data_IF_846288178844
#
_entry.id   IF_846288178844
#
_cell.length_a   1.000
_cell.length_b   1.000
_cell.length_c   1.000
_cell.angle_alpha   90.00
_cell.angle_beta   90.00
_cell.angle_gamma   90.00
#
_symmetry.space_group_name_H-M   'P 1'
#
loop_
_entity.id
_entity.type
_entity.pdbx_description
1 polymer ?
#
# COMPACT_ATOMS: atom_id res chain seq x y z
N UNK A 1 60.47 3.75 66.13
CA UNK A 1 61.34 4.80 66.38
C UNK A 1 62.23 4.15 65.95
N UNK A 2 62.70 4.74 64.18
CA UNK A 2 64.08 4.38 64.08
C UNK A 2 63.53 5.93 63.04
N UNK A 3 64.16 7.05 62.41
CA UNK A 3 64.40 8.01 61.65
C UNK A 3 65.11 7.46 60.43
N UNK A 4 65.16 7.61 59.67
CA UNK A 4 66.66 8.19 58.39
C UNK A 4 66.16 10.11 57.69
N UNK A 5 66.50 10.43 57.80
CA UNK A 5 66.15 11.55 57.19
C UNK A 5 67.24 11.80 55.77
N UNK A 6 66.12 12.08 54.42
CA UNK A 6 67.17 13.32 53.16
C UNK A 6 66.23 13.93 52.98
N UNK A 7 66.81 15.17 52.80
CA UNK A 7 66.28 16.36 52.27
C UNK A 7 67.37 16.75 51.40
N UNK A 8 66.96 17.41 49.87
CA UNK A 8 67.57 17.68 48.81
C UNK A 8 66.67 18.72 48.71
N UNK A 9 67.27 19.96 47.59
CA UNK A 9 66.41 21.08 47.17
C UNK A 9 66.09 20.56 45.79
N UNK A 10 64.87 21.82 45.03
CA UNK A 10 64.77 22.28 43.70
C UNK A 10 65.30 22.90 43.58
N UNK A 11 65.23 22.99 41.93
CA UNK A 11 65.25 24.41 41.11
C UNK A 11 64.97 23.81 39.88
N UNK A 12 63.40 24.64 39.88
CA UNK A 12 62.55 24.99 38.33
C UNK A 12 63.46 25.53 37.53
N UNK A 13 63.51 24.71 36.29
CA UNK A 13 63.55 25.14 35.16
C UNK A 13 62.74 24.63 33.99
N UNK A 14 62.03 25.92 32.84
CA UNK A 14 61.38 25.51 32.01
C UNK A 14 61.86 25.52 30.76
N UNK A 15 61.25 25.07 29.12
CA UNK A 15 61.63 25.20 28.33
C UNK A 15 61.61 23.42 27.13
N UNK A 16 61.00 23.47 26.46
CA UNK A 16 60.57 23.20 25.19
C UNK A 16 60.46 21.81 24.83
N UNK A 17 59.21 21.33 24.41
CA UNK A 17 59.23 20.64 22.98
C UNK A 17 59.94 21.00 21.82
N UNK A 18 59.72 19.31 20.95
CA UNK A 18 60.89 19.24 20.06
C UNK A 18 61.22 17.85 20.14
N UNK A 19 61.15 16.97 19.93
CA UNK A 19 61.78 15.70 19.25
C UNK A 19 61.04 14.15 19.59
N UNK A 20 60.62 13.70 18.92
CA UNK A 20 60.72 12.43 18.42
C UNK A 20 59.85 11.86 17.05
N UNK A 21 60.06 13.05 15.95
CA UNK A 21 59.78 12.30 14.49
C UNK A 21 60.99 11.57 13.95
N UNK A 22 61.00 10.17 14.20
CA UNK A 22 61.55 9.66 12.87
C UNK A 22 61.02 7.96 13.18
N UNK A 23 59.88 7.83 12.90
CA UNK A 23 59.36 6.33 12.02
C UNK A 23 58.29 6.79 11.19
N UNK A 24 58.69 7.12 10.36
CA UNK A 24 57.51 7.44 9.02
C UNK A 24 58.07 7.38 7.50
N UNK A 25 58.52 6.36 7.42
CA UNK A 25 59.24 6.11 5.70
C UNK A 25 59.32 4.76 5.40
N UNK A 26 58.29 4.16 4.71
CA UNK A 26 58.09 3.16 3.96
C UNK A 26 56.48 2.94 3.62
N UNK A 27 55.98 3.80 2.36
CA UNK A 27 55.58 3.33 1.47
C UNK A 27 53.76 2.40 1.58
N UNK A 28 52.64 3.41 1.08
CA UNK A 28 51.64 3.16 0.18
C UNK A 28 51.04 4.47 0.27
N UNK A 29 51.08 4.57 -1.42
CA UNK A 29 49.46 5.47 -1.74
C UNK A 29 48.36 4.94 -2.28
N UNK A 30 47.47 5.12 -1.78
CA UNK A 30 45.73 5.60 -2.06
C UNK A 30 44.66 6.03 -0.93
N UNK A 31 44.34 6.78 -1.56
CA UNK A 31 43.28 7.34 -0.91
C UNK A 31 41.77 6.79 -0.68
N UNK A 32 40.82 7.37 -0.08
CA UNK A 32 41.12 7.92 1.27
C UNK A 32 39.17 7.00 2.04
N UNK A 33 40.09 6.46 3.35
CA UNK A 33 38.83 6.34 4.25
C UNK A 33 39.16 7.00 5.09
N UNK A 34 38.41 8.40 5.45
CA UNK A 34 38.33 9.27 6.65
C UNK A 34 37.50 8.77 7.79
N UNK A 35 37.96 7.71 8.89
CA UNK A 35 37.54 7.31 9.37
C UNK A 35 37.94 8.36 10.78
N UNK A 36 37.40 9.58 10.94
CA UNK A 36 38.03 10.24 12.68
C UNK A 36 37.31 9.17 13.45
N UNK A 37 38.33 8.74 14.34
CA UNK A 37 38.14 7.98 15.64
C UNK A 37 37.65 9.19 16.71
N UNK A 38 36.37 9.77 16.10
CA UNK A 38 35.55 10.23 17.52
C UNK A 38 35.26 8.87 18.27
N UNK A 39 35.86 9.19 19.34
CA UNK A 39 35.24 7.86 20.61
C UNK A 39 33.81 8.86 20.93
N UNK A 40 32.69 8.57 20.08
CA UNK A 40 31.30 8.73 20.88
C UNK A 40 31.04 7.87 22.43
N UNK A 41 31.29 9.29 23.35
CA UNK A 41 30.82 8.98 24.31
C UNK A 41 29.49 8.48 24.34
N UNK A 42 28.88 7.18 23.97
CA UNK A 42 27.55 7.09 24.72
C UNK A 42 27.17 7.34 26.30
N UNK A 43 26.25 9.00 26.03
CA UNK A 43 25.77 8.55 27.41
C UNK A 43 24.56 7.99 27.19
N UNK A 44 24.84 6.53 28.07
CA UNK A 44 23.74 6.26 28.56
C UNK A 44 22.70 6.73 29.27
N UNK A 45 21.53 7.24 28.59
CA UNK A 45 20.38 7.86 29.27
C UNK A 45 19.94 7.12 30.76
N UNK A 46 20.40 7.06 31.41
CA UNK A 46 19.66 6.16 32.99
C UNK A 46 18.11 6.66 32.88
N UNK A 47 17.92 5.33 32.54
CA UNK A 47 16.37 5.37 32.81
C UNK A 47 16.47 5.10 34.55
N UNK A 48 15.30 5.86 35.14
CA UNK A 48 15.38 5.98 37.15
C UNK A 48 14.58 4.49 37.12
N UNK A 49 15.53 3.70 37.81
CA UNK A 49 15.67 2.19 38.13
C UNK A 49 14.86 2.79 39.20
N UNK A 50 13.39 2.46 38.72
CA UNK A 50 12.00 2.40 39.73
C UNK A 50 12.20 1.42 40.71
N UNK A 51 12.71 0.46 40.63
CA UNK A 51 13.22 -0.68 41.90
C UNK A 51 14.82 -0.54 42.37
N UNK A 52 14.66 -0.37 43.81
CA UNK A 52 15.93 -0.23 44.48
C UNK A 52 16.80 -1.60 44.40
N UNK A 53 18.42 -1.53 43.64
CA UNK A 53 19.09 -2.17 43.26
C UNK A 53 19.66 -3.41 44.53
N UNK A 54 19.22 -3.38 45.43
CA UNK A 54 19.69 -3.92 46.85
C UNK A 54 19.00 -5.17 47.46
N UNK A 55 19.70 -5.88 47.54
CA UNK A 55 19.27 -7.56 48.57
C UNK A 55 19.47 -7.19 49.53
N UNK A 56 18.39 -7.43 50.86
CA UNK A 56 18.85 -7.96 52.56
C UNK A 56 18.83 -9.26 52.15
N UNK A 57 19.97 -9.76 52.96
CA UNK A 57 20.52 -11.24 53.02
C UNK A 57 20.31 -10.78 54.58
N UNK A 58 20.15 -11.92 55.19
CA UNK A 58 19.95 -12.48 56.22
C UNK A 58 20.18 -13.71 57.24
N UNK A 59 21.46 -13.94 57.69
CA UNK A 59 21.83 -15.30 58.20
C UNK A 59 21.85 -15.35 59.50
N UNK A 60 21.94 -16.85 60.15
CA UNK A 60 22.08 -17.54 61.39
C UNK A 60 23.67 -17.99 61.55
N UNK A 61 24.69 -17.64 61.95
CA UNK A 61 25.83 -17.87 61.79
C UNK A 61 26.44 -18.77 63.17
N UNK A 62 26.48 -20.05 62.78
CA UNK A 62 27.17 -21.09 63.88
C UNK A 62 28.36 -21.95 64.05
N UNK A 63 28.86 -22.32 65.15
CA UNK A 63 30.37 -22.45 64.95
C UNK A 63 29.60 -24.03 64.73
N UNK A 64 30.68 -25.34 64.36
CA UNK A 64 30.85 -26.31 64.49
C UNK A 64 30.40 -27.37 65.39
N UNK A 65 29.97 -27.36 66.44
CA UNK A 65 29.41 -27.16 67.51
C UNK A 65 27.83 -26.95 67.76
N UNK A 66 27.51 -25.89 66.43
CA UNK A 66 25.94 -25.11 66.73
C UNK A 66 25.88 -24.34 67.29
N UNK A 67 26.91 -23.84 68.52
CA UNK A 67 26.74 -22.65 69.15
C UNK A 67 26.49 -21.38 68.56
N UNK A 68 25.87 -20.11 68.52
CA UNK A 68 26.05 -19.03 68.17
C UNK A 68 27.45 -18.28 67.92
N UNK A 69 27.77 -17.70 67.19
CA UNK A 69 28.33 -17.03 67.07
C UNK A 69 28.27 -15.87 66.89
N UNK A 70 29.22 -14.78 67.86
CA UNK A 70 29.37 -13.26 67.99
C UNK A 70 30.27 -12.60 67.68
N UNK A 71 30.58 -10.89 67.43
CA UNK A 71 31.72 -10.79 67.25
C UNK A 71 31.52 -9.97 65.02
N UNK A 72 32.84 -9.25 64.93
CA UNK A 72 32.70 -8.95 63.36
C UNK A 72 33.52 -9.88 62.98
N UNK A 73 32.71 -10.18 61.81
CA UNK A 73 33.60 -11.30 61.02
C UNK A 73 33.14 -10.52 59.22
N UNK A 74 34.36 -10.94 59.06
CA UNK A 74 34.47 -10.38 57.13
C UNK A 74 33.59 -11.73 56.28
N UNK A 75 32.87 -11.07 55.56
CA UNK A 75 31.86 -12.24 55.11
C UNK A 75 31.91 -11.23 53.47
N UNK A 76 31.78 -12.78 52.42
CA UNK A 76 32.20 -12.38 51.51
C UNK A 76 30.73 -13.11 50.52
N UNK A 77 30.15 -12.75 49.25
CA UNK A 77 29.10 -13.31 49.30
C UNK A 77 29.19 -12.95 47.61
N UNK A 78 28.69 -14.37 47.11
CA UNK A 78 28.93 -14.78 45.84
C UNK A 78 27.38 -15.38 44.94
N UNK A 79 27.04 -14.74 43.48
CA UNK A 79 26.03 -15.00 42.80
C UNK A 79 26.50 -16.14 41.85
N UNK A 80 25.52 -16.97 41.40
CA UNK A 80 25.74 -18.57 40.59
C UNK A 80 24.74 -18.40 39.59
N UNK A 81 24.52 -19.66 38.81
CA UNK A 81 23.29 -19.65 37.94
C UNK A 81 23.48 -21.71 38.22
N UNK A 82 24.58 -21.56 38.58
CA UNK A 82 24.72 -23.36 39.21
C UNK A 82 25.15 -23.56 40.51
N UNK A 83 24.15 -24.02 41.46
CA UNK A 83 24.91 -24.65 42.59
C UNK A 83 25.86 -25.22 43.05
N UNK A 84 26.63 -26.13 41.87
CA UNK A 84 28.03 -26.59 42.09
C UNK A 84 29.20 -25.97 41.39
N UNK A 85 28.98 -24.79 41.16
CA UNK A 85 29.95 -23.91 39.71
C UNK A 85 30.88 -23.27 40.70
N UNK A 86 32.55 -23.59 40.13
CA UNK A 86 33.74 -23.32 40.86
C UNK A 86 33.38 -21.72 40.98
N UNK A 87 34.45 -21.24 42.16
CA UNK A 87 34.84 -20.27 42.71
C UNK A 87 34.82 -19.09 41.85
N UNK A 88 35.22 -19.36 40.64
CA UNK A 88 35.89 -18.66 39.85
C UNK A 88 34.69 -18.16 38.32
N UNK A 89 33.82 -18.70 38.58
CA UNK A 89 32.77 -18.84 38.25
C UNK A 89 31.80 -17.85 38.43
N UNK A 90 31.79 -17.38 39.21
CA UNK A 90 30.50 -16.80 40.16
C UNK A 90 30.11 -15.48 39.46
N UNK A 91 29.36 -15.39 38.69
CA UNK A 91 28.54 -14.41 37.92
C UNK A 91 28.80 -13.01 38.48
N UNK A 92 29.28 -12.84 40.09
CA UNK A 92 29.09 -11.52 40.52
C UNK A 92 29.69 -11.74 42.10
N UNK A 93 29.90 -10.83 42.98
CA UNK A 93 30.80 -11.02 44.15
C UNK A 93 30.46 -9.68 44.84
N UNK A 94 30.83 -9.46 46.04
CA UNK A 94 30.80 -8.42 47.19
C UNK A 94 31.12 -9.19 48.64
N UNK A 95 32.41 -7.82 49.11
CA UNK A 95 33.03 -8.55 50.29
C UNK A 95 32.14 -7.08 51.23
N UNK A 96 32.35 -7.81 52.42
CA UNK A 96 31.87 -6.85 53.42
C UNK A 96 33.19 -7.57 54.36
N UNK A 97 33.83 -6.20 54.84
CA UNK A 97 35.33 -6.36 55.87
C UNK A 97 34.77 -7.03 57.52
N UNK A 98 33.46 -6.56 57.65
CA UNK A 98 33.12 -6.04 59.09
C UNK A 98 31.67 -5.87 59.31
N UNK A 99 31.55 -7.52 59.18
CA UNK A 99 30.15 -7.67 59.29
C UNK A 99 29.79 -7.78 60.88
N UNK A 100 29.09 -7.13 61.74
CA UNK A 100 28.91 -7.77 63.36
C UNK A 100 27.71 -8.53 63.09
N UNK A 101 27.91 -9.91 63.95
CA UNK A 101 27.36 -10.50 64.43
C UNK A 101 26.72 -10.70 65.67
N UNK A 102 25.47 -11.07 65.47
CA UNK A 102 24.99 -10.78 67.47
C UNK A 102 24.48 -11.93 67.65
N UNK A 103 24.54 -12.81 68.43
CA UNK A 103 23.89 -13.90 68.95
C UNK A 103 23.74 -15.05 67.52
N UNK A 104 24.82 -15.01 66.60
CA UNK A 104 24.59 -16.07 65.72
C UNK A 104 24.15 -14.95 64.18
N UNK A 105 22.84 -13.90 64.77
CA UNK A 105 22.20 -12.93 63.54
C UNK A 105 23.25 -12.29 62.82
N UNK A 106 22.96 -11.97 61.84
CA UNK A 106 23.33 -11.06 60.91
C UNK A 106 22.61 -10.29 59.68
N UNK A 107 22.34 -9.36 59.52
CA UNK A 107 21.86 -8.95 58.30
C UNK A 107 22.72 -7.66 57.24
N UNK A 108 23.14 -7.71 56.31
CA UNK A 108 23.65 -7.19 55.16
C UNK A 108 22.61 -6.58 54.04
N UNK A 109 22.95 -5.23 53.70
CA UNK A 109 22.15 -5.05 52.23
C UNK A 109 23.69 -5.21 50.96
N UNK A 110 22.87 -6.36 50.13
CA UNK A 110 24.20 -6.54 48.93
C UNK A 110 23.94 -5.72 48.21
N UNK A 111 24.31 -5.44 47.10
CA UNK A 111 24.58 -3.99 46.32
C UNK A 111 24.96 -2.34 46.40
N UNK A 112 25.17 -2.70 47.75
CA UNK A 112 26.24 -1.05 48.16
C UNK A 112 27.56 -1.56 47.96
N UNK A 113 28.27 -2.45 47.68
CA UNK A 113 29.44 -1.92 47.51
C UNK A 113 29.43 -2.57 46.50
N UNK A 114 29.19 -3.60 45.81
CA UNK A 114 29.17 -3.96 44.42
C UNK A 114 27.61 -3.93 43.85
N UNK A 115 27.30 -3.47 42.69
CA UNK A 115 25.73 -3.00 42.19
C UNK A 115 25.91 -4.28 41.87
N UNK A 116 24.50 -5.15 41.69
CA UNK A 116 23.81 -5.80 41.50
C UNK A 116 23.61 -6.13 40.06
N UNK A 117 23.94 -6.37 39.17
CA UNK A 117 22.86 -6.74 37.71
C UNK A 117 21.60 -7.31 37.66
N UNK A 118 20.31 -6.37 37.53
CA UNK A 118 19.17 -7.02 37.83
C UNK A 118 19.05 -8.29 36.45
N UNK A 119 20.11 -8.15 35.70
CA UNK A 119 20.20 -9.10 34.35
C UNK A 119 20.15 -10.78 34.72
N UNK A 120 21.18 -10.34 36.19
CA UNK A 120 21.30 -12.08 36.67
C UNK A 120 19.94 -12.75 37.21
N UNK A 121 19.26 -12.20 37.14
CA UNK A 121 17.69 -12.58 37.59
C UNK A 121 16.91 -13.28 36.74
N UNK A 122 17.29 -13.38 35.21
CA UNK A 122 16.44 -13.65 34.30
C UNK A 122 16.62 -14.87 33.61
N UNK A 123 17.05 -15.75 34.39
CA UNK A 123 17.17 -17.27 34.39
C UNK A 123 16.83 -17.85 35.70
N UNK A 124 16.01 -19.53 34.92
CA UNK A 124 15.07 -19.95 36.16
C UNK A 124 15.61 -19.94 37.67
N UNK A 125 17.22 -20.32 37.64
CA UNK A 125 18.00 -20.69 39.03
C UNK A 125 18.78 -20.10 39.42
N UNK A 126 19.03 -19.07 40.34
CA UNK A 126 20.16 -18.28 40.46
C UNK A 126 20.53 -18.98 42.32
N UNK A 127 21.74 -19.12 42.30
CA UNK A 127 22.19 -19.16 43.74
C UNK A 127 23.33 -18.33 44.51
N UNK A 128 22.90 -18.02 45.72
CA UNK A 128 24.06 -17.67 46.85
C UNK A 128 24.67 -17.92 47.75
N UNK A 129 26.26 -18.05 47.47
CA UNK A 129 27.11 -18.40 47.75
C UNK A 129 27.66 -17.89 49.53
N UNK A 130 28.03 -17.94 50.58
CA UNK A 130 28.73 -17.20 51.72
C UNK A 130 30.05 -17.98 52.11
N UNK A 131 30.99 -17.26 51.69
CA UNK A 131 31.89 -17.07 52.89
C UNK A 131 32.16 -16.22 54.39
N UNK A 132 32.53 -17.26 55.06
CA UNK A 132 33.02 -16.60 56.06
C UNK A 132 34.68 -16.68 56.64
N UNK A 133 35.51 -15.68 56.84
CA UNK A 133 36.61 -15.97 55.83
C UNK A 133 37.14 -16.49 58.21
N UNK A 134 38.35 -17.41 57.85
CA UNK A 134 39.17 -17.78 57.00
C UNK A 134 38.43 -18.65 56.77
N UNK A 135 37.22 -19.13 56.72
CA UNK A 135 36.71 -20.61 56.24
C UNK A 135 36.31 -20.91 54.92
N UNK A 136 36.43 -21.95 54.25
CA UNK A 136 36.14 -22.16 52.90
C UNK A 136 34.40 -21.53 52.64
N UNK A 137 34.01 -21.54 51.54
CA UNK A 137 32.47 -20.94 51.26
C UNK A 137 31.53 -22.49 51.44
N UNK A 138 30.67 -21.98 52.28
CA UNK A 138 29.50 -22.76 52.83
C UNK A 138 28.73 -23.19 51.44
N UNK A 139 28.79 -24.75 51.93
CA UNK A 139 27.95 -25.94 50.54
C UNK A 139 26.94 -26.66 51.50
N UNK A 140 25.57 -26.15 51.37
CA UNK A 140 25.09 -26.45 49.91
C UNK A 140 24.70 -24.93 49.76
N UNK A 141 25.11 -24.42 48.23
CA UNK A 141 24.52 -22.85 48.22
C UNK A 141 22.84 -22.81 48.21
N UNK A 142 22.16 -21.21 48.55
CA UNK A 142 20.80 -21.23 49.09
C UNK A 142 20.45 -20.83 47.06
N UNK A 143 19.10 -21.42 46.93
CA UNK A 143 18.40 -21.15 45.92
C UNK A 143 17.91 -19.71 46.01
N UNK A 144 17.69 -18.90 45.25
CA UNK A 144 16.93 -17.58 45.80
C UNK A 144 15.59 -17.75 45.10
N UNK A 145 14.91 -17.61 46.10
CA UNK A 145 13.29 -17.33 45.87
C UNK A 145 13.01 -16.06 45.24
N UNK A 146 11.44 -15.77 44.89
CA UNK A 146 11.09 -14.88 43.75
C UNK A 146 11.56 -13.63 43.83
N UNK A 147 11.83 -13.30 45.26
CA UNK A 147 11.98 -11.60 45.45
C UNK A 147 13.08 -11.09 44.83
N UNK A 148 14.19 -11.81 44.88
CA UNK A 148 15.27 -11.24 44.11
C UNK A 148 15.21 -11.01 42.41
N UNK A 149 14.23 -11.97 41.79
CA UNK A 149 13.87 -11.52 40.61
C UNK A 149 12.86 -10.66 40.77
N UNK A 150 12.07 -10.13 41.40
CA UNK A 150 11.40 -8.72 41.63
C UNK A 150 12.52 -7.66 40.99
N UNK A 151 13.41 -7.63 41.10
CA UNK A 151 14.89 -6.64 40.56
C UNK A 151 15.04 -6.49 39.12
N UNK A 152 14.58 -7.60 38.42
CA UNK A 152 14.13 -7.13 37.24
C UNK A 152 12.95 -6.88 36.59
N UNK A 153 11.95 -6.91 37.39
CA UNK A 153 10.41 -6.34 36.84
C UNK A 153 10.65 -5.08 36.33
N UNK A 154 11.24 -4.11 36.58
CA UNK A 154 11.79 -2.63 36.53
C UNK A 154 11.31 -2.70 34.92
N UNK A 155 12.03 -3.80 34.24
CA UNK A 155 12.39 -3.63 33.01
C UNK A 155 11.73 -4.68 32.16
N UNK A 156 10.80 -4.80 32.14
CA UNK A 156 9.88 -5.87 31.64
C UNK A 156 9.67 -5.78 30.16
N UNK A 157 10.64 -6.48 29.33
CA UNK A 157 10.93 -5.93 28.29
C UNK A 157 10.44 -6.97 27.45
N UNK A 158 9.38 -7.61 27.82
CA UNK A 158 8.53 -8.96 27.25
C UNK A 158 7.48 -9.06 28.04
N UNK A 159 6.50 -9.54 27.38
CA UNK A 159 4.79 -10.29 27.90
C UNK A 159 4.74 -11.83 27.29
N UNK A 160 5.30 -12.91 28.13
CA UNK A 160 5.46 -13.67 27.97
C UNK A 160 3.68 -14.63 27.95
N UNK A 161 3.14 -15.15 26.63
CA UNK A 161 1.79 -15.71 26.55
C UNK A 161 1.60 -16.82 27.81
N UNK A 162 0.61 -16.38 28.51
CA UNK A 162 0.26 -17.86 29.93
C UNK A 162 0.35 -19.22 29.46
N UNK A 163 0.05 -19.69 28.07
CA UNK A 163 0.65 -20.63 27.45
C UNK A 163 2.28 -20.93 27.46
N UNK A 164 3.11 -20.45 27.70
CA UNK A 164 4.60 -20.36 27.47
C UNK A 164 5.33 -21.03 26.11
N UNK A 165 4.80 -20.30 25.18
CA UNK A 165 5.25 -20.08 23.99
C UNK A 165 6.62 -19.04 24.22
N UNK A 166 7.39 -19.16 23.56
CA UNK A 166 9.40 -19.19 23.89
C UNK A 166 8.92 -17.39 22.86
N UNK A 167 7.82 -17.57 22.17
CA UNK A 167 7.50 -16.03 21.18
C UNK A 167 6.99 -15.15 22.76
N UNK A 168 7.52 -14.21 22.83
CA UNK A 168 7.06 -13.02 23.72
C UNK A 168 5.74 -12.73 22.87
N UNK A 169 4.41 -12.32 23.37
CA UNK A 169 3.51 -11.90 23.10
C UNK A 169 3.59 -10.46 22.67
N UNK A 170 4.13 -9.69 23.57
CA UNK A 170 4.98 -8.80 23.40
C UNK A 170 6.14 -8.60 23.95
N UNK A 171 6.87 -7.58 22.68
CA UNK A 171 8.54 -7.62 22.87
C UNK A 171 8.59 -5.70 22.62
N UNK A 172 9.82 -5.74 24.17
CA UNK A 172 10.05 -3.91 23.71
C UNK A 172 11.60 -4.31 23.28
N UNK A 173 12.32 -3.78 22.01
CA UNK A 173 13.74 -3.98 22.38
C UNK A 173 14.42 -2.86 22.74
N UNK A 174 16.21 -3.14 22.63
CA UNK A 174 16.66 -1.99 23.65
C UNK A 174 16.89 -0.43 22.67
N UNK A 175 16.04 -0.61 21.43
CA UNK A 175 16.08 0.65 20.79
C UNK A 175 14.34 0.85 21.23
N UNK A 176 13.24 0.19 21.84
CA UNK A 176 12.07 0.79 22.04
C UNK A 176 11.27 0.71 21.36
N UNK A 177 11.50 -0.35 20.04
CA UNK A 177 10.26 -0.56 18.72
C UNK A 177 9.69 -1.60 19.59
N UNK A 178 8.36 -2.01 19.58
CA UNK A 178 7.27 -2.79 20.22
C UNK A 178 7.16 -3.79 18.78
N UNK A 179 7.40 -5.10 19.33
CA UNK A 179 6.80 -6.55 18.37
C UNK A 179 5.80 -7.20 18.92
N UNK A 180 5.31 -7.42 18.61
CA UNK A 180 3.90 -8.71 18.73
C UNK A 180 4.35 -9.77 17.87
N UNK A 181 4.67 -10.67 18.50
CA UNK A 181 4.76 -12.29 17.74
C UNK A 181 6.02 -11.82 16.87
N UNK A 182 6.85 -11.23 17.42
CA UNK A 182 8.09 -10.88 16.83
C UNK A 182 9.18 -10.34 18.30
N UNK A 183 10.33 -10.77 18.29
CA UNK A 183 11.42 -10.37 19.31
C UNK A 183 12.75 -9.82 18.39
N UNK A 184 12.29 -9.08 17.06
CA UNK A 184 13.09 -8.22 16.54
C UNK A 184 12.29 -7.69 15.67
N UNK A 185 11.48 -6.39 16.21
CA UNK A 185 10.85 -5.51 15.44
C UNK A 185 11.85 -4.60 14.32
N UNK A 186 10.98 -4.45 13.13
CA UNK A 186 12.10 -3.40 12.08
C UNK A 186 11.21 -2.12 11.90
N UNK A 187 10.11 -1.83 12.83
CA UNK A 187 9.42 -0.29 12.69
C UNK A 187 8.99 -0.35 14.70
N UNK A 188 8.69 0.63 14.52
CA UNK A 188 8.24 1.31 16.19
C UNK A 188 6.91 0.72 16.60
N UNK A 189 6.31 0.39 15.53
CA UNK A 189 5.39 -1.48 15.84
C UNK A 189 4.97 -2.51 14.77
N UNK A 190 5.38 -3.11 15.33
CA UNK A 190 5.77 -4.98 14.34
C UNK A 190 4.77 -5.39 14.88
N UNK A 191 3.93 -5.91 14.15
CA UNK A 191 2.96 -6.87 13.86
C UNK A 191 2.85 -7.98 13.53
N UNK A 192 3.71 -9.63 13.80
CA UNK A 192 4.30 -10.38 12.84
C UNK A 192 3.26 -11.64 13.32
N UNK A 193 2.62 -12.43 12.14
CA UNK A 193 1.55 -13.23 12.43
C UNK A 193 1.42 -14.08 11.57
N UNK A 194 1.86 -15.53 11.53
CA UNK A 194 2.19 -16.32 10.37
C UNK A 194 0.32 -16.85 9.85
N UNK A 195 -0.76 -17.14 10.94
CA UNK A 195 -2.02 -17.28 11.11
C UNK A 195 -3.11 -16.39 11.44
N UNK A 196 -4.12 -16.24 10.85
CA UNK A 196 -5.12 -14.90 11.45
C UNK A 196 -4.95 -13.84 11.32
N UNK A 197 -5.63 -12.69 11.73
CA UNK A 197 -5.14 -11.26 11.48
C UNK A 197 -4.36 -10.79 12.33
N UNK A 198 -3.18 -9.83 11.92
CA UNK A 198 -2.04 -9.50 12.42
C UNK A 198 -2.32 -8.60 12.91
N UNK A 199 -3.51 -7.41 12.49
CA UNK A 199 -4.37 -6.21 13.21
C UNK A 199 -6.07 -6.41 12.92
N UNK A 200 -6.89 -6.12 14.51
CA UNK A 200 -7.85 -6.35 13.56
C UNK A 200 -8.62 -5.04 15.14
N UNK A 201 -9.22 -4.12 14.06
CA UNK A 201 -9.91 -3.09 15.55
C UNK A 201 -11.13 -3.09 15.54
N UNK A 202 -12.30 -3.67 16.54
CA UNK A 202 -13.85 -4.22 16.14
C UNK A 202 -14.19 -2.74 16.88
N UNK A 203 -15.48 -2.57 16.50
CA UNK A 203 -16.52 -1.68 16.92
C UNK A 203 -18.21 -2.45 16.65
N UNK A 204 -18.14 -3.79 17.38
CA UNK A 204 -19.69 -4.07 17.00
C UNK A 204 -19.19 -4.77 15.61
N UNK A 205 -20.12 -4.98 15.06
CA UNK A 205 -19.83 -5.64 13.19
C UNK A 205 -19.09 -4.79 12.38
N UNK A 206 -18.42 -3.62 12.85
CA UNK A 206 -17.70 -2.98 11.95
C UNK A 206 -16.01 -3.50 11.94
N UNK A 207 -15.67 -4.09 11.04
CA UNK A 207 -14.15 -3.85 11.35
C UNK A 207 -13.06 -3.51 10.55
N UNK A 208 -11.92 -3.13 10.89
CA UNK A 208 -10.96 -2.99 10.06
C UNK A 208 -9.54 -4.25 10.53
N UNK A 209 -9.30 -4.79 9.48
CA UNK A 209 -8.56 -6.27 9.42
C UNK A 209 -7.51 -6.29 8.69
N UNK A 210 -5.91 -6.06 9.01
CA UNK A 210 -5.01 -6.78 8.02
C UNK A 210 -4.69 -8.03 8.30
N UNK A 211 -4.80 -9.12 7.38
CA UNK A 211 -3.99 -9.88 7.53
C UNK A 211 -3.41 -10.48 6.30
N UNK A 212 -3.01 -11.91 5.76
CA UNK A 212 -2.39 -12.34 4.51
C UNK A 212 -3.03 -12.14 3.52
N UNK A 213 -4.37 -11.67 3.39
CA UNK A 213 -4.51 -11.70 1.98
C UNK A 213 -4.94 -10.01 1.73
N UNK A 214 -4.71 -9.11 2.48
CA UNK A 214 -5.20 -7.91 2.17
C UNK A 214 -5.55 -6.88 3.82
N UNK A 215 -5.51 -5.73 3.18
CA UNK A 215 -6.93 -4.64 4.67
C UNK A 215 -8.04 -4.75 3.93
N UNK A 216 -8.50 -5.28 4.94
CA UNK A 216 -10.36 -5.11 4.46
C UNK A 216 -10.79 -4.13 5.92
N UNK A 217 -11.82 -3.25 5.20
CA UNK A 217 -12.60 -2.69 6.00
C UNK A 217 -13.67 -2.93 5.43
N UNK A 218 -14.55 -3.54 6.60
CA UNK A 218 -15.81 -3.94 6.86
C UNK A 218 -16.82 -3.21 7.20
N UNK A 219 -18.07 -3.22 6.67
CA UNK A 219 -19.22 -1.96 7.01
C UNK A 219 -20.72 -3.28 7.61
N UNK A 220 -21.08 -2.61 9.16
CA UNK A 220 -22.04 -3.35 9.58
C UNK A 220 -23.24 -3.92 8.32
N UNK A 221 -23.70 -5.19 8.12
CA UNK A 221 -24.59 -6.32 7.44
C UNK A 221 -25.98 -4.96 7.16
N UNK A 222 -26.27 -4.64 8.56
CA UNK A 222 -27.61 -3.68 8.10
C UNK A 222 -27.47 -2.06 7.84
N UNK A 223 -25.86 -1.84 7.54
CA UNK A 223 -25.82 -0.57 6.82
C UNK A 223 -24.46 -0.38 6.10
N UNK A 224 -24.37 -0.87 4.72
CA UNK A 224 -23.09 -1.54 4.08
C UNK A 224 -22.59 0.22 3.50
N UNK A 225 -22.68 1.24 4.04
CA UNK A 225 -21.86 2.19 4.21
C UNK A 225 -20.12 2.43 4.39
N UNK A 226 -19.62 1.29 3.57
CA UNK A 226 -18.23 1.85 3.93
C UNK A 226 -18.11 3.36 3.65
N UNK A 227 -18.06 4.23 4.45
CA UNK A 227 -16.90 5.28 4.30
C UNK A 227 -15.52 5.14 4.60
N UNK A 228 -14.77 5.10 3.54
CA UNK A 228 -13.50 5.24 3.29
C UNK A 228 -13.44 6.64 2.96
N UNK A 229 -13.05 7.49 4.33
CA UNK A 229 -13.18 8.73 4.12
C UNK A 229 -11.75 8.77 4.09
N UNK A 230 -11.51 9.01 3.28
CA UNK A 230 -9.79 9.87 2.68
C UNK A 230 -10.30 11.32 2.98
N UNK A 231 -9.91 11.67 4.24
CA UNK A 231 -9.57 12.95 4.51
C UNK A 231 -8.24 13.30 4.08
N UNK A 232 -7.78 14.46 3.40
CA UNK A 232 -6.66 14.72 3.13
C UNK A 232 -6.82 16.27 4.38
N UNK A 233 -5.73 15.78 5.33
CA UNK A 233 -5.62 16.74 6.92
C UNK A 233 -4.30 17.74 5.81
N UNK A 234 -5.30 19.08 5.71
CA UNK A 234 -4.25 20.40 5.37
C UNK A 234 -4.84 21.04 4.02
N UNK A 235 -4.20 21.38 3.43
CA UNK A 235 -4.39 22.18 1.80
C UNK A 235 -4.73 21.45 0.50
N UNK A 236 -4.74 19.79 1.03
CA UNK A 236 -4.61 18.98 0.07
C UNK A 236 -6.45 19.22 -0.45
N UNK A 237 -6.49 19.31 -1.91
CA UNK A 237 -7.40 19.58 -3.20
C UNK A 237 -8.38 18.67 -3.38
N UNK A 238 -7.60 17.13 -3.52
CA UNK A 238 -7.97 15.98 -4.17
C UNK A 238 -7.71 14.91 -3.21
N UNK A 239 -8.74 14.35 -2.71
CA UNK A 239 -8.72 12.93 -2.57
C UNK A 239 -8.64 11.82 -3.83
N UNK A 240 -8.16 10.90 -3.22
CA UNK A 240 -7.46 9.73 -4.93
C UNK A 240 -7.11 8.02 -4.13
N UNK A 241 -8.00 7.42 -4.27
CA UNK A 241 -7.59 6.25 -4.54
C UNK A 241 -6.82 5.42 -5.54
N UNK A 242 -5.92 4.76 -5.53
CA UNK A 242 -4.61 4.90 -6.60
C UNK A 242 -4.29 3.05 -7.04
N UNK A 243 -5.08 3.34 -7.90
CA UNK A 243 -4.82 1.28 -8.39
C UNK A 243 -2.85 1.62 -8.86
N UNK A 244 -2.38 0.65 -8.41
CA UNK A 244 -0.92 0.21 -9.38
C UNK A 244 -0.30 -1.30 -8.89
N UNK A 245 0.83 -1.11 -9.65
CA UNK A 245 2.07 -2.84 -9.06
C UNK A 245 2.86 -2.35 -9.69
N UNK A 246 3.71 -2.65 -8.82
CA UNK A 246 5.53 -2.39 -8.87
C UNK A 246 5.90 -0.75 -8.67
N UNK A 247 4.80 -0.19 -7.65
CA UNK A 247 5.37 1.11 -7.39
C UNK A 247 4.87 2.42 -8.66
N UNK A 248 3.84 1.52 -9.52
CA UNK A 248 3.79 2.81 -10.91
C UNK A 248 1.87 3.12 -10.52
N UNK A 249 1.64 4.33 -10.56
CA UNK A 249 0.37 4.83 -10.64
C UNK A 249 -0.15 3.79 -11.78
N UNK A 250 -0.99 3.24 -11.97
CA UNK A 250 -1.92 2.21 -13.45
C UNK A 250 -3.06 3.30 -13.78
N UNK A 251 -3.86 3.50 -12.43
CA UNK A 251 -4.99 4.17 -12.56
C UNK A 251 -5.99 4.43 -11.32
N UNK A 252 -6.72 5.51 -11.08
CA UNK A 252 -6.94 6.04 -10.29
C UNK A 252 -8.81 6.06 -10.59
N UNK A 253 -9.32 6.55 -9.19
CA UNK A 253 -10.65 6.93 -8.88
C UNK A 253 -10.83 8.54 -7.93
N UNK A 254 -10.98 9.42 -8.29
CA UNK A 254 -10.93 10.54 -6.94
C UNK A 254 -11.89 11.43 -7.10
N UNK A 255 -11.78 12.66 -6.37
CA UNK A 255 -12.48 13.12 -6.33
C UNK A 255 -11.65 15.10 -5.99
N UNK A 256 -11.96 15.97 -6.62
CA UNK A 256 -11.00 17.05 -6.75
C UNK A 256 -11.99 18.22 -6.30
N UNK A 257 -11.80 18.58 -5.10
CA UNK A 257 -12.31 20.11 -5.14
C UNK A 257 -12.26 21.42 -5.29
N UNK A 258 -10.88 21.83 -6.06
CA UNK A 258 -10.41 22.77 -6.47
C UNK A 258 -10.97 22.78 -8.07
N UNK A 259 -11.59 21.54 -8.20
CA UNK A 259 -12.31 22.09 -9.49
C UNK A 259 -14.03 21.29 -9.32
N UNK A 260 -14.31 21.07 -8.09
CA UNK A 260 -15.53 20.15 -7.99
C UNK A 260 -15.88 19.09 -9.42
N UNK A 261 -14.44 17.99 -9.50
CA UNK A 261 -15.07 16.71 -10.35
C UNK A 261 -14.66 15.69 -9.60
N UNK A 262 -15.58 14.85 -9.46
CA UNK A 262 -15.13 13.60 -9.54
C UNK A 262 -14.26 12.41 -10.67
N UNK A 263 -13.66 11.55 -11.06
CA UNK A 263 -13.50 11.29 -11.95
C UNK A 263 -12.55 9.41 -11.84
N UNK A 264 -12.51 8.97 -13.12
CA UNK A 264 -12.13 7.66 -13.22
C UNK A 264 -10.39 7.96 -14.35
N UNK A 265 -9.10 7.27 -13.92
CA UNK A 265 -8.31 7.61 -14.75
C UNK A 265 -7.50 6.06 -15.44
N UNK A 266 -7.24 5.68 -16.72
CA UNK A 266 -6.65 4.87 -16.18
C UNK A 266 -5.82 4.99 -17.79
N UNK A 267 -4.46 5.06 -17.68
CA UNK A 267 -3.43 5.74 -18.84
C UNK A 267 -3.75 6.76 -19.18
N UNK A 268 -4.11 6.93 -20.38
CA UNK A 268 -4.86 8.50 -20.92
C UNK A 268 -6.11 8.44 -21.29
N UNK A 269 -6.65 7.26 -20.81
CA UNK A 269 -8.38 7.40 -20.62
C UNK A 269 -8.63 7.54 -19.07
N UNK A 270 -9.65 8.75 -19.30
CA UNK A 270 -10.60 9.35 -18.73
C UNK A 270 -11.88 9.89 -18.65
N UNK A 271 -12.47 9.76 -17.31
CA UNK A 271 -13.89 9.78 -17.57
C UNK A 271 -14.32 10.92 -16.38
N UNK A 272 -14.76 12.29 -16.39
CA UNK A 272 -14.70 13.03 -14.93
C UNK A 272 -16.22 13.26 -15.35
N UNK A 273 -17.10 13.63 -14.26
CA UNK A 273 -18.33 13.98 -13.78
C UNK A 273 -18.22 15.44 -13.09
N UNK A 274 -18.24 16.56 -13.34
CA UNK A 274 -18.83 17.60 -13.09
C UNK A 274 -20.18 17.79 -11.63
N UNK A 275 -20.29 18.94 -10.58
CA UNK A 275 -20.82 18.66 -9.81
C UNK A 275 -21.95 19.98 -10.59
N UNK A 276 -21.93 20.58 -11.72
CA UNK A 276 -22.53 21.27 -12.21
C UNK A 276 -23.03 20.43 -13.83
N UNK A 277 -22.94 18.88 -12.98
CA UNK A 277 -23.89 18.18 -14.71
C UNK A 277 -23.44 17.41 -15.84
N UNK A 278 -22.04 18.23 -15.85
CA UNK A 278 -21.08 17.91 -17.06
C UNK A 278 -20.76 16.71 -16.88
N UNK A 279 -20.04 15.52 -18.11
CA UNK A 279 -19.61 14.48 -17.97
C UNK A 279 -19.04 14.52 -19.25
N UNK A 280 -17.16 14.55 -19.05
CA UNK A 280 -16.09 14.54 -19.85
C UNK A 280 -15.56 13.68 -19.72
N UNK A 281 -14.94 13.25 -21.25
CA UNK A 281 -14.23 11.57 -21.40
C UNK A 281 -13.11 12.06 -22.07
N UNK A 282 -11.95 11.99 -22.12
CA UNK A 282 -11.21 12.15 -22.60
C UNK A 282 -10.38 10.67 -23.09
N UNK A 283 -10.01 10.72 -24.44
CA UNK A 283 -10.92 8.94 -25.39
C UNK A 283 -12.18 8.84 -26.05
N UNK A 284 -12.27 7.61 -26.03
CA UNK A 284 -13.88 7.12 -26.93
C UNK A 284 -14.41 6.93 -25.69
N UNK A 285 -16.04 7.26 -25.97
CA UNK A 285 -16.89 6.89 -24.90
C UNK A 285 -17.20 5.69 -25.96
N UNK A 286 -17.47 4.29 -25.37
CA UNK A 286 -18.24 3.34 -25.69
C UNK A 286 -19.78 3.22 -25.07
N UNK A 287 -20.73 3.18 -25.81
CA UNK A 287 -22.36 2.39 -24.90
C UNK A 287 -22.48 1.12 -25.96
N UNK A 288 -22.85 0.27 -25.04
CA UNK A 288 -23.71 -1.09 -25.40
C UNK A 288 -25.03 -1.04 -24.93
N UNK A 289 -25.76 -0.16 -25.79
CA UNK A 289 -27.24 0.19 -25.28
C UNK A 289 -27.94 1.57 -26.18
N UNK A 290 -28.63 2.10 -25.50
CA UNK A 290 -29.21 3.24 -25.99
C UNK A 290 -28.65 4.59 -25.22
N UNK A 291 -29.13 6.04 -25.83
CA UNK A 291 -28.55 6.85 -25.47
C UNK A 291 -29.85 7.55 -25.06
N UNK A 292 -29.89 7.71 -24.14
CA UNK A 292 -31.91 8.33 -23.61
C UNK A 292 -31.37 9.64 -23.51
N UNK A 293 -31.82 10.74 -24.53
CA UNK A 293 -31.91 12.35 -23.73
C UNK A 293 -33.14 12.58 -23.41
N UNK A 294 -33.72 13.25 -22.21
CA UNK A 294 -35.15 13.77 -22.33
C UNK A 294 -35.38 15.57 -23.05
N UNK A 295 -34.10 15.88 -23.63
CA UNK A 295 -34.15 17.03 -23.81
C UNK A 295 -33.67 17.01 -25.35
N UNK A 296 -32.41 18.30 -25.64
CA UNK A 296 -31.47 17.40 -26.68
C UNK A 296 -30.21 17.09 -26.76
N UNK A 297 -29.80 16.04 -28.02
CA UNK A 297 -28.70 15.69 -27.83
C UNK A 297 -27.56 16.74 -29.16
N UNK A 298 -26.87 17.26 -28.35
CA UNK A 298 -26.25 18.35 -28.89
C UNK A 298 -24.84 17.58 -29.60
N UNK A 299 -24.21 18.01 -30.97
CA UNK A 299 -23.00 17.08 -31.66
C UNK A 299 -22.90 18.14 -32.40
N UNK A 300 -21.55 19.02 -31.75
CA UNK A 300 -20.36 19.69 -32.02
C UNK A 300 -19.28 19.05 -32.94
N UNK A 301 -19.52 18.53 -34.03
CA UNK A 301 -18.97 17.91 -35.47
C UNK A 301 -19.66 16.77 -36.16
N UNK A 302 -19.28 16.08 -36.88
CA UNK A 302 -19.97 15.22 -37.41
C UNK A 302 -20.21 13.99 -36.84
N UNK A 303 -21.36 13.34 -36.90
CA UNK A 303 -22.43 12.17 -36.95
C UNK A 303 -21.92 11.52 -37.71
N UNK A 304 -21.01 10.27 -37.57
CA UNK A 304 -21.23 9.44 -38.07
C UNK A 304 -22.01 7.87 -37.67
N UNK A 305 -23.67 8.06 -38.45
CA UNK A 305 -24.62 6.96 -38.48
C UNK A 305 -24.41 5.82 -39.42
N UNK A 306 -24.21 4.43 -39.14
CA UNK A 306 -23.97 3.49 -39.81
C UNK A 306 -23.82 1.95 -39.55
N UNK A 307 -23.69 1.19 -39.86
CA UNK A 307 -23.66 -0.14 -38.66
C UNK A 307 -22.34 -0.70 -39.27
N UNK A 308 -21.26 -0.13 -40.18
CA UNK A 308 -20.22 -0.19 -40.98
C UNK A 308 -19.54 1.09 -41.41
N UNK A 309 -17.93 1.49 -40.68
CA UNK A 309 -17.34 2.46 -41.35
C UNK A 309 -17.20 2.53 -43.17
N UNK A 310 -17.80 3.72 -43.57
CA UNK A 310 -17.65 3.87 -45.02
C UNK A 310 -19.40 4.02 -45.57
N UNK A 311 -20.18 3.34 -45.65
CA UNK A 311 -21.77 3.64 -45.42
C UNK A 311 -22.43 4.74 -45.15
N UNK A 312 -22.89 5.39 -45.89
CA UNK A 312 -23.76 6.53 -45.62
C UNK A 312 -25.42 5.84 -45.21
N UNK A 313 -25.84 6.62 -44.28
CA UNK A 313 -27.21 6.24 -43.77
C UNK A 313 -28.53 6.49 -45.12
N UNK A 314 -28.26 7.56 -46.15
CA UNK A 314 -28.57 7.67 -47.80
C UNK A 314 -27.92 8.23 -48.41
N UNK A 315 -27.75 7.47 -49.64
CA UNK A 315 -27.10 7.83 -50.92
C UNK A 315 -28.22 8.20 -51.76
N UNK A 316 -27.84 9.34 -52.09
CA UNK A 316 -28.21 10.32 -53.61
C UNK A 316 -27.83 9.84 -54.93
N UNK A 317 -27.88 9.06 -55.68
CA UNK A 317 -27.36 8.74 -57.38
C UNK A 317 -28.03 9.54 -58.29
N UNK A 318 -27.63 10.34 -58.48
CA UNK A 318 -28.09 11.71 -59.66
C UNK A 318 -27.57 10.91 -60.82
N UNK A 319 -28.48 10.55 -61.88
CA UNK A 319 -28.49 10.33 -63.14
C UNK A 319 -28.41 11.59 -64.41
N UNK A 320 -27.79 11.80 -64.66
CA UNK A 320 -27.96 12.94 -66.00
C UNK A 320 -27.19 12.81 -67.66
N UNK A 321 -28.20 13.55 -68.53
CA UNK A 321 -27.90 13.42 -69.63
C UNK A 321 -28.19 12.01 -70.60
N UNK A 322 -29.85 11.43 -69.77
CA UNK A 322 -29.68 10.02 -70.08
C UNK A 322 -30.42 10.62 -71.53
N UNK A 323 -29.68 9.36 -72.55
CA UNK A 323 -30.09 8.88 -74.07
C UNK A 323 -31.52 8.73 -73.66
N UNK A 324 -32.51 9.10 -74.92
CA UNK A 324 -33.65 8.46 -75.15
C UNK A 324 -34.06 6.96 -75.26
N UNK A 325 -35.06 6.33 -74.54
CA UNK A 325 -34.73 5.01 -74.61
C UNK A 325 -33.74 3.95 -73.64
N UNK A 326 -32.88 4.47 -73.32
CA UNK A 326 -31.27 3.85 -72.50
C UNK A 326 -32.25 2.21 -72.42
N UNK A 327 -33.24 2.00 -71.78
CA UNK A 327 -34.44 0.71 -70.76
C UNK A 327 -33.81 0.58 -69.56
N UNK A 328 -32.55 0.69 -69.49
CA UNK A 328 -31.98 0.59 -68.31
C UNK A 328 -30.66 1.58 -68.08
N UNK A 329 -30.59 1.66 -66.53
CA UNK A 329 -29.18 2.43 -66.22
C UNK A 329 -29.00 1.63 -65.10
N UNK A 330 -27.48 1.44 -65.05
CA UNK A 330 -26.74 0.89 -63.73
C UNK A 330 -26.53 2.20 -62.67
N UNK A 331 -27.04 1.81 -61.48
CA UNK A 331 -26.94 2.53 -60.49
C UNK A 331 -26.00 2.95 -59.23
N UNK A 332 -24.87 1.58 -59.57
CA UNK A 332 -23.48 1.50 -58.96
C UNK A 332 -24.12 1.28 -56.70
N UNK A 333 -25.35 0.97 -56.79
CA UNK A 333 -25.70 0.73 -55.33
C UNK A 333 -25.81 -0.51 -54.85
N UNK A 334 -25.42 -1.53 -53.93
CA UNK A 334 -25.63 -2.57 -53.57
C UNK A 334 -26.84 -2.84 -52.88
N UNK A 335 -27.50 -4.17 -53.80
CA UNK A 335 -28.95 -4.35 -53.31
C UNK A 335 -28.40 -5.11 -52.06
N UNK A 336 -27.76 -6.06 -51.68
CA UNK A 336 -27.90 -6.23 -50.14
C UNK A 336 -27.29 -5.11 -49.09
N UNK A 337 -27.14 -3.91 -49.44
CA UNK A 337 -26.21 -2.67 -48.05
C UNK A 337 -28.21 -1.74 -48.21
N UNK A 338 -28.51 -1.65 -49.57
CA UNK A 338 -29.67 -0.54 -49.31
C UNK A 338 -30.63 -0.78 -50.22
N UNK A 339 -31.78 -0.34 -49.99
CA UNK A 339 -33.20 -0.03 -50.10
C UNK A 339 -32.85 1.39 -51.28
N UNK A 340 -33.40 1.05 -52.55
CA UNK A 340 -33.57 2.09 -53.23
C UNK A 340 -35.00 2.52 -53.56
N UNK A 341 -35.51 3.61 -54.05
CA UNK A 341 -36.66 4.35 -54.94
C UNK A 341 -36.17 5.62 -55.44
N UNK A 342 -36.75 5.76 -56.72
CA UNK A 342 -37.03 6.99 -57.33
C UNK A 342 -37.43 8.06 -56.42
N UNK A 343 -36.67 9.12 -56.50
CA UNK A 343 -36.77 10.26 -55.72
C UNK A 343 -37.81 11.18 -56.78
N UNK A 344 -36.55 11.67 -58.19
CA UNK A 344 -37.20 12.52 -58.84
C UNK A 344 -36.98 12.02 -60.00
N UNK A 345 -37.70 12.78 -60.72
CA UNK A 345 -36.91 12.82 -62.43
C UNK A 345 -37.28 14.10 -63.33
N UNK A 346 -36.54 14.58 -64.46
CA UNK A 346 -36.95 16.12 -64.91
C UNK A 346 -36.58 15.83 -66.43
N UNK A 347 -37.06 16.07 -67.20
CA UNK A 347 -36.89 16.01 -69.02
C UNK A 347 -35.60 16.66 -69.45
N UNK A 348 -35.17 17.90 -68.60
CA UNK A 348 -34.27 18.87 -68.94
C UNK A 348 -34.79 19.74 -69.57
N UNK A 349 -34.22 20.34 -70.46
CA UNK A 349 -34.70 21.50 -71.07
C UNK A 349 -36.03 21.65 -72.30
N UNK A 350 -36.81 21.01 -72.06
CA UNK A 350 -38.03 20.63 -73.25
C UNK A 350 -38.95 20.17 -72.60
N UNK A 351 -39.92 20.17 -73.30
CA UNK A 351 -41.39 19.26 -73.11
C UNK A 351 -41.44 18.32 -73.07
N UNK A 352 -42.68 17.30 -72.50
CA UNK A 352 -42.89 15.81 -72.01
C UNK A 352 -43.87 15.68 -73.62
N UNK A 353 -43.16 17.04 -74.55
CA UNK A 353 -44.43 16.58 -76.23
C UNK A 353 -44.70 15.17 -76.47
N UNK A 354 -45.26 14.03 -76.12
CA UNK A 354 -45.68 13.10 -76.77
C UNK A 354 -46.81 13.13 -78.08
N UNK A 355 -46.19 13.39 -79.31
CA UNK A 355 -47.03 13.40 -79.91
C UNK A 355 -47.64 12.25 -80.43
N UNK A 356 -48.60 11.28 -79.62
CA UNK A 356 -48.84 9.83 -79.38
C UNK A 356 -47.94 8.64 -79.29
N UNK A 357 -46.74 9.72 -78.92
CA UNK A 357 -45.61 8.21 -78.91
C UNK A 357 -44.95 7.27 -77.76
N UNK A 358 -45.52 7.31 -76.62
CA UNK A 358 -45.63 6.80 -75.15
C UNK A 358 -46.13 7.57 -74.14
N UNK A 359 -46.36 6.43 -73.00
CA UNK A 359 -46.06 7.23 -71.41
C UNK A 359 -44.13 7.24 -70.88
N UNK A 360 -43.88 8.15 -70.55
CA UNK A 360 -42.77 8.03 -69.56
C UNK A 360 -42.66 6.96 -68.38
N UNK A 361 -42.17 6.01 -68.21
CA UNK A 361 -41.61 5.20 -66.89
C UNK A 361 -40.26 5.35 -66.42
N UNK A 362 -40.40 5.37 -65.27
CA UNK A 362 -39.13 5.44 -64.31
C UNK A 362 -39.31 4.47 -63.46
N UNK A 363 -38.61 3.43 -63.21
CA UNK A 363 -38.47 2.55 -61.87
C UNK A 363 -37.40 2.13 -61.54
N UNK A 364 -37.39 1.69 -60.32
CA UNK A 364 -36.05 0.86 -59.90
C UNK A 364 -36.26 -0.88 -59.84
N UNK A 365 -34.88 -1.68 -59.58
CA UNK A 365 -35.80 -2.53 -60.03
C UNK A 365 -33.73 -3.32 -59.12
N UNK A 366 -33.96 -4.65 -59.16
CA UNK A 366 -32.37 -5.29 -58.98
C UNK A 366 -32.75 -6.91 -59.85
N UNK A 367 -31.13 -6.49 -60.36
CA UNK A 367 -30.29 -7.34 -61.46
C UNK A 367 -29.12 -7.44 -61.08
N UNK A 368 -28.70 -9.19 -60.62
CA UNK A 368 -27.52 -9.40 -60.58
C UNK A 368 -26.67 -9.08 -59.00
N UNK A 369 -27.36 -8.43 -58.54
CA UNK A 369 -26.99 -8.28 -56.91
C UNK A 369 -27.10 -6.37 -57.03
N UNK A 370 -27.44 -5.95 -57.82
CA UNK A 370 -27.20 -4.70 -57.97
C UNK A 370 -28.63 -3.14 -58.27
N UNK A 371 -28.86 -2.87 -57.62
CA UNK A 371 -29.74 -1.52 -57.90
C UNK A 371 -29.55 -1.31 -59.24
N UNK A 372 -30.69 -1.01 -60.43
CA UNK A 372 -31.04 -0.79 -61.63
C UNK A 372 -31.63 0.25 -61.30
N UNK A 373 -32.21 1.13 -62.82
CA UNK A 373 -32.94 2.08 -62.90
C UNK A 373 -33.48 2.05 -64.44
N UNK A 374 -34.88 1.49 -64.43
CA UNK A 374 -35.41 1.64 -66.07
C UNK A 374 -35.84 2.71 -66.29
N UNK A 375 -35.92 2.85 -67.37
CA UNK A 375 -35.77 4.02 -68.09
C UNK A 375 -36.53 4.40 -69.56
N UNK A 376 -37.86 4.46 -69.79
CA UNK A 376 -38.96 4.72 -70.64
C UNK A 376 -38.94 6.23 -71.14
N UNK A 377 -38.17 6.87 -71.68
CA UNK A 377 -38.78 8.44 -72.27
C UNK A 377 -39.07 8.43 -73.86
N UNK A 378 -40.40 8.42 -73.61
CA UNK A 378 -40.83 8.76 -75.28
C UNK A 378 -40.37 10.30 -76.03
N UNK A 379 -39.69 10.75 -76.59
CA UNK A 379 -39.43 11.99 -77.34
C UNK A 379 -39.75 11.86 -78.93
N UNK A 380 -40.44 13.07 -79.62
CA UNK A 380 -40.54 12.49 -80.53
C UNK A 380 -39.32 13.23 -81.99
N UNK A 381 -38.50 13.99 -81.41
CA UNK A 381 -37.13 14.38 -82.27
C UNK A 381 -35.71 14.45 -81.63
N UNK A 382 -35.51 13.62 -80.15
CA UNK A 382 -34.08 13.23 -79.97
C UNK A 382 -33.39 14.21 -79.29
N UNK A 383 -34.17 15.45 -78.38
CA UNK A 383 -33.72 16.96 -78.35
C UNK A 383 -33.87 16.58 -76.64
N UNK A 384 -34.40 15.56 -75.97
CA UNK A 384 -34.57 15.33 -74.38
C UNK A 384 -32.88 15.19 -73.89
N UNK A 385 -32.92 15.58 -72.61
CA UNK A 385 -31.56 14.84 -71.67
C UNK A 385 -31.94 14.54 -70.17
N UNK A 386 -32.93 13.87 -70.17
CA UNK A 386 -33.99 13.29 -68.82
C UNK A 386 -32.26 13.25 -67.71
N UNK A 387 -32.98 13.91 -66.81
CA UNK A 387 -32.39 13.23 -65.27
C UNK A 387 -32.89 12.39 -64.32
N UNK A 388 -32.45 11.56 -63.29
CA UNK A 388 -33.06 11.09 -62.53
C UNK A 388 -31.87 10.72 -61.31
N UNK A 389 -32.96 11.10 -59.96
CA UNK A 389 -32.48 11.21 -59.05
C UNK A 389 -32.74 9.66 -58.02
N UNK A 390 -31.99 8.78 -57.83
CA UNK A 390 -32.02 7.63 -56.99
C UNK A 390 -31.67 7.80 -55.73
N UNK A 391 -32.62 7.58 -54.66
CA UNK A 391 -32.63 8.04 -52.98
C UNK A 391 -32.56 6.15 -52.50
N UNK A 392 -31.43 5.96 -52.29
CA UNK A 392 -31.08 4.66 -51.46
C UNK A 392 -30.97 5.01 -50.31
N UNK A 393 -31.55 3.93 -49.32
CA UNK A 393 -31.21 4.11 -47.53
C UNK A 393 -30.76 2.86 -47.16
N UNK A 394 -29.77 3.13 -46.20
CA UNK A 394 -29.35 1.70 -45.79
C UNK A 394 -29.89 1.15 -45.42
N UNK A 395 -30.09 -0.57 -45.33
CA UNK A 395 -31.10 -1.86 -44.92
C UNK A 395 -30.86 -1.52 -43.55
N UNK A 396 -32.13 -1.46 -42.82
CA UNK A 396 -32.30 -1.08 -41.24
C UNK A 396 -32.58 -0.01 -40.93
N UNK A 397 -32.45 0.99 -41.54
CA UNK A 397 -33.11 2.66 -41.37
C UNK A 397 -34.49 2.75 -41.85
N UNK A 398 -35.11 1.67 -42.73
CA UNK A 398 -36.15 2.06 -43.58
C UNK A 398 -37.34 0.93 -42.95
N UNK A 399 -38.45 1.37 -42.40
CA UNK A 399 -39.44 0.97 -41.92
C UNK A 399 -40.81 0.59 -43.10
N UNK A 400 -41.09 -0.69 -43.44
CA UNK A 400 -42.31 -0.86 -44.61
C UNK A 400 -43.26 -1.56 -44.37
N UNK A 401 -44.73 0.20 -44.14
CA UNK A 401 -45.91 -0.16 -44.10
C UNK A 401 -46.23 -0.91 -44.99
N UNK A 402 -46.77 -2.33 -44.73
CA UNK A 402 -47.42 -3.04 -45.62
C UNK A 402 -48.79 -3.42 -45.49
N UNK A 403 -49.15 -2.71 -44.62
CA UNK A 403 -50.99 -2.66 -44.66
C UNK A 403 -51.79 -2.31 -45.93
N UNK A 404 -51.49 -1.60 -46.41
CA UNK A 404 -51.92 -0.95 -47.80
C UNK A 404 -51.53 -2.44 -49.21
N UNK A 405 -52.67 -3.12 -49.14
CA UNK A 405 -52.94 -3.74 -50.07
C UNK A 405 -53.40 -2.68 -51.84
N UNK A 406 -53.10 -2.87 -52.68
CA UNK A 406 -53.16 -2.39 -53.61
C UNK A 406 -55.07 -3.26 -54.33
N UNK A 407 -55.80 -2.18 -53.93
CA UNK A 407 -57.26 -2.36 -54.81
C UNK A 407 -56.97 -2.04 -55.92
N UNK A 408 -57.20 -3.10 -56.96
CA UNK A 408 -57.49 -3.39 -58.24
C UNK A 408 -58.82 -3.11 -58.45
N UNK A 409 -59.05 -1.64 -58.86
CA UNK A 409 -60.21 -1.49 -59.53
C UNK A 409 -60.03 -1.09 -60.71
N UNK A 410 -59.74 -2.82 -61.35
CA UNK A 410 -60.10 -3.11 -62.64
C UNK A 410 -61.01 -2.89 -63.20
N UNK A 411 -61.60 -1.67 -62.86
CA UNK A 411 -62.90 -1.63 -64.54
C UNK A 411 -62.71 -1.77 -66.29
N UNK A 412 -63.44 -2.92 -66.39
CA UNK A 412 -63.51 -3.10 -67.94
C UNK A 412 -63.91 -2.20 -68.79
#
# INVERSE_FOLDING_TARGET
>A
MYRNRFTVSVPTLVVSAIATTLLYLLFSIVQPVGAAWGAALLQSVTGANTTPPYLNYQGTLRDAEGNPMSGVHKLTFRIYDDVTAPLPAALWMEEHNEVTVRNGQFSVLLGNNTPVPPELFTGPDMFIGVTVAPLDEMVPRQRFASVPYAMYADHAAALTAPNGSSDHAVHVDNTGQVGIGTTSPQAQLQISTTTGSALQVDAGAQHLTVNSNGIYVQGDTDNPDMMLDLQGGGTAQRGEYLFGVDGQRRASVYYDKSTNKAGMVNGNTQLNLYDNGWVETFANLGVNGEIHSTSNLWLQGNLTMGPRPGRKPVKIVRITHLPENVGKVYSEVPAADYECTIGSWSTGLYDINENGNGRNKVWTFVEGGWWWVGVEFSSHNKHDTPSIDVVCFLKGMVEYDTTHGAREDLGN
#
